data_IF_460482485638
#
_entry.id   IF_460482485638
#
_cell.length_a   1.000
_cell.length_b   1.000
_cell.length_c   1.000
_cell.angle_alpha   90.00
_cell.angle_beta   90.00
_cell.angle_gamma   90.00
#
_symmetry.space_group_name_H-M   'P 1'
#
loop_
_entity.id
_entity.type
_entity.pdbx_description
1 polymer ?
#
# COMPACT_ATOMS: atom_id res chain seq x y z
N UNK A 1 17.53 27.23 -22.54
CA UNK A 1 17.39 27.51 -21.70
C UNK A 1 16.67 26.05 -21.22
N UNK A 2 17.69 25.25 -20.16
CA UNK A 2 16.82 23.52 -20.08
C UNK A 2 16.06 23.85 -18.28
N UNK A 3 15.25 23.49 -19.10
CA UNK A 3 13.87 23.33 -17.45
C UNK A 3 14.19 21.93 -16.89
N UNK A 4 14.93 22.39 -15.88
CA UNK A 4 14.94 20.89 -14.88
C UNK A 4 12.74 20.48 -14.56
N UNK A 5 12.64 19.70 -15.32
CA UNK A 5 11.54 19.08 -14.83
C UNK A 5 11.80 17.77 -14.14
N UNK A 6 12.21 17.79 -12.92
CA UNK A 6 12.10 16.85 -12.07
C UNK A 6 10.71 16.09 -12.40
N UNK A 7 10.51 15.07 -12.98
CA UNK A 7 9.58 13.87 -13.14
C UNK A 7 9.76 13.10 -12.00
N UNK A 8 9.38 13.63 -11.08
CA UNK A 8 9.01 13.06 -9.70
C UNK A 8 7.99 11.55 -10.18
N UNK A 9 8.59 10.31 -10.42
CA UNK A 9 7.59 9.04 -10.50
C UNK A 9 8.24 8.00 -9.52
N UNK A 10 7.63 9.24 -8.37
CA UNK A 10 7.38 8.29 -6.92
C UNK A 10 6.32 8.31 -6.66
N UNK A 11 6.16 6.94 -6.47
CA UNK A 11 4.93 6.12 -6.29
C UNK A 11 3.78 7.35 -5.04
N UNK A 12 2.87 7.46 -5.33
CA UNK A 12 1.90 8.61 -4.96
C UNK A 12 1.58 8.95 -3.50
N UNK A 13 2.16 7.65 -2.95
CA UNK A 13 2.26 7.62 -1.01
C UNK A 13 3.31 8.18 -0.72
N UNK A 14 3.90 8.19 -1.14
CA UNK A 14 5.35 9.32 -0.80
C UNK A 14 5.68 10.47 -1.01
N UNK A 15 4.41 11.13 -2.02
CA UNK A 15 4.04 12.44 -2.09
C UNK A 15 2.90 13.00 -1.56
N UNK A 16 1.89 12.18 -0.49
CA UNK A 16 1.25 13.07 0.33
C UNK A 16 2.20 12.60 1.72
N UNK A 17 2.90 12.21 1.99
CA UNK A 17 4.06 12.65 3.27
C UNK A 17 4.56 13.61 2.80
N UNK A 18 5.22 13.37 1.80
CA UNK A 18 6.62 14.30 1.57
C UNK A 18 6.13 15.87 0.98
N UNK A 19 5.21 16.21 0.76
CA UNK A 19 4.47 17.49 -0.16
C UNK A 19 4.27 18.38 1.45
N UNK A 20 4.68 17.88 2.59
CA UNK A 20 4.50 18.44 3.67
C UNK A 20 5.65 18.75 4.82
N UNK A 21 6.56 18.14 4.42
CA UNK A 21 7.59 17.76 5.48
C UNK A 21 8.23 18.86 5.57
N UNK A 22 8.81 19.03 6.89
CA UNK A 22 9.26 20.36 7.11
C UNK A 22 10.45 19.82 7.19
N UNK A 23 11.66 21.09 6.86
CA UNK A 23 13.09 20.41 6.43
C UNK A 23 13.30 21.23 7.89
N UNK A 24 13.70 20.26 8.99
CA UNK A 24 14.91 20.84 10.09
C UNK A 24 16.33 20.78 10.21
N UNK A 25 16.88 20.32 9.21
CA UNK A 25 18.02 20.65 8.84
C UNK A 25 18.55 20.51 7.37
N UNK A 26 19.55 21.54 7.47
CA UNK A 26 19.77 21.18 5.85
C UNK A 26 21.00 22.25 5.82
N UNK A 27 22.32 21.34 5.88
CA UNK A 27 23.89 22.22 5.94
C UNK A 27 24.70 21.62 5.47
N UNK A 28 25.63 21.89 4.65
CA UNK A 28 27.50 20.85 4.18
C UNK A 28 26.36 19.27 3.33
N UNK A 29 25.79 19.71 2.88
CA UNK A 29 25.46 18.47 2.19
C UNK A 29 24.70 17.47 2.44
N UNK A 30 23.91 17.61 4.11
CA UNK A 30 23.25 17.32 4.80
C UNK A 30 21.83 17.81 5.12
N UNK A 31 20.68 16.76 5.09
CA UNK A 31 19.66 17.35 4.89
C UNK A 31 18.52 16.11 5.76
N UNK A 32 17.74 16.70 6.79
CA UNK A 32 16.79 15.74 7.64
C UNK A 32 15.37 16.59 7.65
N UNK A 33 14.63 16.06 7.31
CA UNK A 33 12.88 16.28 6.50
C UNK A 33 12.72 15.54 7.69
N UNK A 34 11.46 16.34 8.92
CA UNK A 34 10.87 15.65 9.62
C UNK A 34 9.47 16.03 9.13
N UNK A 35 8.30 14.87 9.08
CA UNK A 35 7.18 14.71 8.60
C UNK A 35 5.87 13.76 9.59
N UNK A 36 4.84 14.25 9.30
CA UNK A 36 3.90 13.42 10.18
C UNK A 36 2.49 13.73 9.97
N UNK A 37 1.47 12.84 10.64
CA UNK A 37 0.17 13.52 10.89
C UNK A 37 -0.42 13.09 11.98
N UNK A 38 -1.58 13.37 12.86
CA UNK A 38 -2.04 13.22 13.36
C UNK A 38 -3.58 13.36 13.28
N UNK A 39 -4.04 12.10 13.24
CA UNK A 39 -5.25 11.43 12.55
C UNK A 39 -6.49 11.16 13.73
N UNK A 40 -8.05 11.64 14.12
CA UNK A 40 -8.77 12.11 14.72
C UNK A 40 -9.44 11.41 13.88
N UNK A 41 -10.16 9.76 14.06
CA UNK A 41 -10.68 8.96 13.42
C UNK A 41 -11.76 8.15 13.82
N UNK A 42 -13.21 8.28 13.73
CA UNK A 42 -14.27 7.18 14.46
C UNK A 42 -14.64 6.57 13.32
N UNK A 43 -15.16 4.96 13.39
CA UNK A 43 -15.26 4.26 12.16
C UNK A 43 -16.85 3.89 12.75
N UNK A 44 -18.16 3.39 12.23
CA UNK A 44 -19.23 2.70 13.04
C UNK A 44 -19.65 1.70 11.47
N UNK A 45 -19.77 0.58 12.04
CA UNK A 45 -20.50 -0.37 10.99
C UNK A 45 -21.91 -0.56 11.26
N UNK A 46 -23.24 -1.34 10.86
CA UNK A 46 -24.29 -0.98 10.64
C UNK A 46 -25.00 -2.53 11.47
N UNK A 47 -23.48 -3.06 11.58
CA UNK A 47 -23.99 -4.57 12.67
C UNK A 47 -23.94 -3.79 14.24
N UNK A 48 -24.99 -3.87 14.75
CA UNK A 48 -25.56 -3.36 16.11
C UNK A 48 -24.50 -3.93 17.43
N UNK A 49 -24.07 -5.39 16.94
CA UNK A 49 -23.78 -5.89 18.12
C UNK A 49 -22.11 -5.98 18.29
N UNK A 50 -21.32 -4.93 16.99
CA UNK A 50 -19.87 -4.50 17.05
C UNK A 50 -19.60 -3.16 16.78
N UNK A 51 -19.88 -2.67 18.11
CA UNK A 51 -19.38 -1.27 18.36
C UNK A 51 -18.87 -0.59 17.18
N UNK A 52 -18.68 0.82 17.11
CA UNK A 52 -18.14 1.77 16.19
C UNK A 52 -17.04 2.00 17.19
N UNK A 53 -15.43 1.48 16.46
CA UNK A 53 -14.61 1.92 16.64
C UNK A 53 -14.01 3.28 16.63
N UNK A 54 -13.59 3.95 17.70
CA UNK A 54 -12.14 5.19 17.72
C UNK A 54 -11.14 4.23 17.07
N UNK A 55 -10.48 4.64 15.98
CA UNK A 55 -8.96 4.66 14.98
C UNK A 55 -7.87 5.57 15.14
N UNK A 56 -7.98 6.74 15.94
CA UNK A 56 -7.01 7.58 15.91
C UNK A 56 -5.69 7.37 16.22
N UNK A 57 -5.18 8.04 15.38
CA UNK A 57 -3.45 7.39 15.80
C UNK A 57 -2.54 8.73 15.51
N UNK A 58 -1.53 8.80 15.57
CA UNK A 58 -0.63 9.37 15.12
C UNK A 58 0.74 8.92 14.12
N UNK A 59 1.35 9.58 12.97
CA UNK A 59 2.30 8.92 12.38
C UNK A 59 3.32 10.19 12.73
N UNK A 60 4.69 9.29 12.57
CA UNK A 60 6.08 10.51 12.21
C UNK A 60 6.94 9.17 11.90
N UNK A 61 8.02 10.71 11.18
CA UNK A 61 8.86 9.86 9.86
C UNK A 61 9.75 10.91 10.03
N UNK A 62 11.19 10.57 9.51
CA UNK A 62 12.12 11.27 9.52
C UNK A 62 12.85 10.80 7.94
N UNK A 63 13.41 11.53 6.99
CA UNK A 63 13.77 11.31 5.91
C UNK A 63 15.50 11.80 5.92
N UNK A 64 16.02 11.35 5.74
CA UNK A 64 17.49 12.06 5.88
C UNK A 64 18.46 11.59 4.23
N UNK A 65 19.34 12.86 3.94
CA UNK A 65 20.33 12.76 2.82
C UNK A 65 21.41 13.17 3.12
N UNK A 66 22.52 12.57 2.91
CA UNK A 66 23.67 13.16 2.74
C UNK A 66 24.81 12.91 1.69
N UNK A 67 25.54 14.09 1.37
CA UNK A 67 26.07 13.83 -0.04
C UNK A 67 27.28 13.53 0.40
N UNK A 68 27.87 12.42 -0.28
CA UNK A 68 29.37 11.80 0.01
C UNK A 68 30.19 12.00 -0.93
N UNK A 69 29.62 12.13 -2.10
CA UNK A 69 30.88 13.23 -2.95
C UNK A 69 30.08 13.52 -3.87
N UNK A 70 30.38 13.78 -5.52
CA UNK A 70 29.15 14.74 -6.56
C UNK A 70 28.12 14.27 -7.09
N UNK A 71 28.49 12.64 -6.78
CA UNK A 71 27.78 11.66 -7.93
C UNK A 71 27.03 10.05 -6.80
N UNK A 72 27.26 10.51 -5.18
CA UNK A 72 26.79 9.60 -4.04
C UNK A 72 26.26 10.20 -3.31
N UNK A 73 25.23 9.76 -3.35
CA UNK A 73 24.39 10.16 -1.58
C UNK A 73 23.71 9.10 -1.15
N UNK A 74 23.99 9.23 0.28
CA UNK A 74 23.50 8.12 1.39
C UNK A 74 21.78 8.92 1.70
N UNK A 75 21.13 8.24 1.82
CA UNK A 75 19.65 8.30 2.26
C UNK A 75 19.40 7.20 2.96
N UNK A 76 18.16 7.69 3.90
CA UNK A 76 17.43 6.80 4.84
C UNK A 76 16.16 7.28 5.50
N UNK A 77 15.26 6.34 5.70
CA UNK A 77 14.11 6.96 5.69
C UNK A 77 13.42 6.18 7.04
N UNK A 78 12.77 6.70 8.31
CA UNK A 78 12.24 6.08 8.83
C UNK A 78 10.98 6.01 9.29
N UNK A 79 9.71 5.68 9.57
CA UNK A 79 8.12 5.97 9.78
C UNK A 79 7.76 5.11 10.82
N UNK A 80 7.19 5.42 11.55
CA UNK A 80 6.57 5.16 13.06
C UNK A 80 5.01 5.39 12.84
N UNK A 81 4.29 4.23 13.20
CA UNK A 81 2.93 4.94 13.45
C UNK A 81 2.54 4.34 15.07
N UNK A 82 1.71 5.37 15.84
CA UNK A 82 1.45 5.20 17.22
C UNK A 82 -0.41 4.96 17.25
N UNK A 83 -0.41 3.99 17.76
CA UNK A 83 -2.16 3.96 18.18
C UNK A 83 -2.81 4.94 19.67
N UNK A 84 -3.98 5.54 19.35
CA UNK A 84 -4.17 6.35 20.57
C UNK A 84 -5.33 5.93 20.72
N UNK A 85 -6.32 5.28 19.91
CA UNK A 85 -7.78 4.47 20.23
C UNK A 85 -7.60 4.17 21.54
N UNK A 86 -6.43 3.30 21.97
CA UNK A 86 -6.66 2.48 22.89
C UNK A 86 -6.54 2.81 24.22
N UNK A 87 -6.85 2.11 25.48
CA UNK A 87 -6.84 3.03 26.82
C UNK A 87 -5.17 3.11 27.10
N UNK A 88 -4.75 4.29 27.71
CA UNK A 88 -3.30 4.20 28.24
C UNK A 88 -2.88 3.08 28.72
N UNK A 89 -1.45 2.53 27.90
CA UNK A 89 -0.98 1.95 28.66
C UNK A 89 -0.74 0.15 27.69
N UNK A 90 -2.47 0.61 26.90
CA UNK A 90 -2.58 -0.33 25.90
C UNK A 90 -2.45 -0.78 24.63
N UNK A 91 -1.91 1.05 24.52
CA UNK A 91 -1.69 1.45 22.85
C UNK A 91 -0.81 0.68 22.06
N UNK A 92 -0.74 0.20 20.96
CA UNK A 92 0.23 -0.57 20.23
C UNK A 92 1.11 0.62 19.39
N UNK A 93 2.38 -0.01 18.88
CA UNK A 93 2.81 1.20 17.95
C UNK A 93 3.99 -0.12 17.24
N UNK A 94 4.04 0.46 16.08
CA UNK A 94 4.96 -0.62 14.76
C UNK A 94 5.36 0.40 13.69
N UNK A 95 6.77 0.29 13.56
CA UNK A 95 7.60 0.82 12.25
C UNK A 95 7.05 0.49 11.38
N UNK A 96 6.59 1.33 10.37
CA UNK A 96 6.10 0.96 9.06
C UNK A 96 7.16 1.64 7.73
N UNK A 97 7.98 1.82 8.10
CA UNK A 97 9.64 1.67 7.41
C UNK A 97 10.38 2.06 7.91
N UNK A 98 11.36 1.31 7.95
CA UNK A 98 12.95 1.68 8.18
C UNK A 98 14.32 0.92 7.45
N UNK A 99 14.60 1.93 6.19
CA UNK A 99 15.55 1.24 5.65
C UNK A 99 16.74 2.45 5.48
N UNK A 100 18.16 2.10 4.97
CA UNK A 100 19.01 3.22 4.48
C UNK A 100 19.59 2.64 3.06
N UNK A 101 20.01 3.71 2.29
CA UNK A 101 20.53 2.81 0.83
C UNK A 101 21.51 4.58 0.50
N UNK A 102 21.99 3.98 -0.77
CA UNK A 102 22.58 5.21 -1.87
C UNK A 102 21.85 5.28 -3.47
N UNK A 103 22.18 6.36 -3.27
CA UNK A 103 21.59 7.52 -5.11
C UNK A 103 22.66 7.70 -5.36
N UNK A 104 22.94 7.04 -6.52
CA UNK A 104 23.86 7.72 -7.17
C UNK A 104 23.40 7.93 -8.93
N UNK A 105 22.95 9.10 -9.33
CA UNK A 105 22.36 10.04 -9.72
C UNK A 105 21.34 9.24 -11.11
N UNK A 106 21.83 9.31 -12.60
CA UNK A 106 20.83 8.12 -13.41
C UNK A 106 21.01 6.48 -13.15
N UNK A 107 21.91 6.18 -12.29
CA UNK A 107 22.34 5.23 -12.08
C UNK A 107 21.31 4.22 -11.22
N UNK A 108 20.43 5.14 -10.80
CA UNK A 108 19.40 4.74 -10.00
C UNK A 108 19.97 4.82 -8.21
N UNK A 109 18.68 4.26 -7.56
CA UNK A 109 19.56 4.11 -6.13
C UNK A 109 19.05 2.41 -5.81
N UNK A 110 19.90 2.07 -4.43
CA UNK A 110 19.58 1.05 -4.11
C UNK A 110 19.43 1.27 -2.45
N UNK A 111 18.25 0.42 -1.36
CA UNK A 111 18.13 0.53 -0.45
C UNK A 111 18.23 -1.12 -0.02
N UNK A 112 18.18 -1.34 1.58
CA UNK A 112 18.23 -2.30 2.36
C UNK A 112 17.45 -1.87 3.65
N UNK A 113 16.23 -3.05 4.00
CA UNK A 113 15.45 -2.91 5.35
C UNK A 113 13.99 -3.06 5.41
N UNK A 114 13.23 -2.37 5.79
CA UNK A 114 11.73 -2.85 5.94
C UNK A 114 11.50 -1.17 5.30
N UNK A 115 11.02 -1.66 3.71
CA UNK A 115 9.87 -0.97 2.97
C UNK A 115 8.60 -1.51 1.89
N UNK A 116 8.32 -0.78 1.10
CA UNK A 116 7.30 -1.62 0.46
C UNK A 116 7.79 -2.57 -0.45
N UNK A 117 7.16 -3.43 -0.77
CA UNK A 117 7.52 -4.56 -1.78
C UNK A 117 7.61 -3.95 -3.08
N UNK A 118 8.21 -4.05 -4.45
CA UNK A 118 8.53 -3.30 -5.71
C UNK A 118 6.82 -3.95 -6.37
N UNK A 119 6.43 -5.00 -6.12
CA UNK A 119 5.02 -4.91 -7.04
C UNK A 119 4.17 -3.94 -6.47
N UNK A 120 4.11 -3.14 -5.07
CA UNK A 120 3.03 -2.72 -4.39
C UNK A 120 3.48 -1.13 -5.36
N UNK A 121 4.26 -1.02 -6.20
CA UNK A 121 4.51 0.21 -7.15
C UNK A 121 2.85 0.54 -8.32
N UNK A 122 2.13 -0.90 -8.39
CA UNK A 122 1.81 -1.10 -9.35
C UNK A 122 -0.26 -0.67 -8.39
N UNK A 123 0.01 -1.85 -7.32
CA UNK A 123 -1.30 -1.42 -6.45
C UNK A 123 -1.37 0.35 -5.56
N UNK A 124 -0.43 0.58 -5.36
CA UNK A 124 -0.13 2.02 -5.06
C UNK A 124 -1.20 3.07 -6.09
N UNK A 125 -1.53 2.96 -7.47
CA UNK A 125 -2.36 3.70 -8.51
C UNK A 125 -4.05 3.30 -7.39
N UNK A 126 -4.41 2.33 -7.32
CA UNK A 126 -5.79 2.46 -6.66
C UNK A 126 -5.57 2.51 -5.13
N UNK A 127 -4.91 2.68 -4.44
CA UNK A 127 -4.64 2.62 -2.93
C UNK A 127 -4.68 3.99 -3.06
N UNK A 128 -5.90 4.71 -3.30
CA UNK A 128 -6.22 6.33 -3.03
C UNK A 128 -7.51 6.48 -2.80
N UNK A 129 -8.42 5.70 -1.95
CA UNK A 129 -9.67 5.83 -1.49
C UNK A 129 -9.52 6.44 -0.10
N UNK A 130 -10.77 6.86 -0.04
CA UNK A 130 -10.83 8.25 1.68
C UNK A 130 -10.15 7.53 2.61
N UNK A 131 -10.76 6.13 3.05
CA UNK A 131 -10.88 5.58 4.60
C UNK A 131 -10.00 3.90 4.18
N UNK A 132 -10.65 3.31 3.30
CA UNK A 132 -10.08 2.00 2.96
C UNK A 132 -9.96 1.60 1.09
N UNK A 133 -9.44 0.73 0.80
CA UNK A 133 -8.31 0.58 -0.17
C UNK A 133 -7.34 -0.08 0.07
N UNK A 134 -6.58 -0.89 -0.43
CA UNK A 134 -5.42 -1.37 -0.43
C UNK A 134 -5.79 -2.50 0.80
N UNK A 135 -7.01 -3.24 0.30
CA UNK A 135 -7.07 -4.26 1.80
C UNK A 135 -7.54 -5.22 0.51
N UNK A 136 -7.13 -5.26 -0.65
CA UNK A 136 -7.62 -6.48 -2.01
C UNK A 136 -6.52 -7.81 -1.43
N UNK A 137 -5.32 -7.12 -1.95
CA UNK A 137 -4.56 -8.28 -1.49
C UNK A 137 -2.90 -7.96 -1.26
N UNK A 138 -3.53 -6.27 -1.13
CA UNK A 138 -1.75 -6.08 -0.44
C UNK A 138 -1.59 -6.53 0.85
N UNK A 139 -1.28 -6.71 1.73
CA UNK A 139 -1.19 -7.01 2.47
C UNK A 139 0.40 -6.64 3.07
N UNK A 140 0.62 -6.59 4.51
CA UNK A 140 1.72 -5.96 5.18
C UNK A 140 2.28 -7.19 5.83
N UNK A 141 3.58 -7.43 5.66
CA UNK A 141 4.24 -9.04 5.97
C UNK A 141 3.82 -10.33 5.55
N UNK A 142 3.25 -10.06 4.05
CA UNK A 142 2.97 -10.97 3.41
C UNK A 142 3.51 -10.64 2.39
N UNK A 143 4.71 -11.74 1.72
CA UNK A 143 5.73 -11.76 0.93
C UNK A 143 5.97 -10.03 0.79
N UNK A 144 6.14 -10.03 -0.40
CA UNK A 144 6.68 -8.68 -0.95
C UNK A 144 5.10 -7.79 -1.56
N UNK A 145 3.88 -7.87 -1.06
CA UNK A 145 3.39 -7.57 -1.65
C UNK A 145 2.42 -5.53 -0.82
N UNK A 146 3.33 -5.88 0.16
CA UNK A 146 2.66 -4.27 0.79
C UNK A 146 4.02 -4.15 2.14
N UNK A 147 4.25 -3.54 2.84
CA UNK A 147 5.11 -3.22 3.55
C UNK A 147 5.78 -4.05 4.28
N UNK A 148 7.15 -4.43 3.96
CA UNK A 148 7.51 -6.08 4.53
C UNK A 148 9.11 -5.65 5.02
N UNK A 149 9.73 -6.69 5.22
CA UNK A 149 11.36 -6.39 6.21
C UNK A 149 12.39 -6.83 5.83
N UNK A 150 13.67 -6.86 5.46
CA UNK A 150 14.46 -7.66 4.44
C UNK A 150 14.45 -7.29 3.17
N UNK A 151 14.06 -6.47 2.94
CA UNK A 151 13.64 -6.20 1.14
C UNK A 151 15.31 -5.32 0.76
N UNK A 152 16.14 -6.12 -0.21
CA UNK A 152 17.12 -4.98 -0.92
C UNK A 152 16.60 -5.16 -1.94
N UNK A 153 16.52 -3.45 -2.24
CA UNK A 153 15.68 -2.77 -3.54
C UNK A 153 16.52 -1.88 -4.48
N UNK A 154 16.42 -2.25 -5.24
CA UNK A 154 17.22 -1.35 -6.80
C UNK A 154 15.79 -0.92 -7.65
N UNK A 155 16.09 0.86 -7.40
CA UNK A 155 15.09 1.68 -8.18
C UNK A 155 15.80 2.46 -9.03
N UNK A 156 15.33 2.42 -10.73
CA UNK A 156 15.93 3.45 -11.50
C UNK A 156 14.70 4.09 -12.69
N UNK A 157 14.91 5.30 -12.36
CA UNK A 157 13.98 6.52 -12.71
C UNK A 157 14.47 6.65 -14.42
N UNK A 158 13.29 6.97 -15.50
CA UNK A 158 14.15 7.32 -16.78
C UNK A 158 14.59 6.19 -17.64
N UNK A 159 14.71 5.32 -17.12
CA UNK A 159 15.88 4.11 -17.80
C UNK A 159 17.46 4.30 -17.74
N UNK A 160 17.33 5.34 -16.53
CA UNK A 160 18.68 5.49 -16.94
C UNK A 160 19.24 6.64 -17.31
N UNK A 161 18.73 7.83 -17.68
CA UNK A 161 18.28 8.67 -18.50
C UNK A 161 18.10 8.20 -19.99
N UNK A 162 17.58 6.92 -20.56
CA UNK A 162 17.41 7.03 -21.79
C UNK A 162 16.18 6.97 -22.03
N UNK A 163 15.29 6.69 -21.23
CA UNK A 163 13.66 6.75 -22.07
C UNK A 163 13.25 7.55 -20.80
N UNK A 164 12.38 8.92 -21.02
CA UNK A 164 11.94 9.80 -20.40
C UNK A 164 10.61 9.34 -20.26
N UNK A 165 10.32 8.60 -18.72
CA UNK A 165 8.66 8.48 -17.86
C UNK A 165 9.08 6.95 -17.77
N UNK A 166 10.09 6.21 -18.02
CA UNK A 166 10.37 4.58 -17.70
C UNK A 166 10.75 4.70 -16.76
N UNK A 167 10.42 4.19 -16.03
CA UNK A 167 10.88 3.90 -13.98
C UNK A 167 10.57 2.46 -14.05
N UNK A 168 11.78 1.80 -13.51
CA UNK A 168 11.39 0.10 -12.84
C UNK A 168 11.94 -0.26 -11.40
N UNK A 169 11.39 -0.98 -10.79
CA UNK A 169 12.31 -1.56 -9.55
C UNK A 169 12.40 -2.76 -9.51
N UNK A 170 13.79 -3.30 -9.17
CA UNK A 170 14.41 -4.69 -8.85
C UNK A 170 14.41 -5.02 -7.35
N UNK A 171 13.95 -6.07 -6.97
CA UNK A 171 13.83 -6.31 -5.34
C UNK A 171 13.91 -8.06 -4.99
N UNK A 172 14.90 -8.35 -3.98
CA UNK A 172 15.15 -9.47 -3.19
C UNK A 172 14.84 -9.43 -1.72
N UNK A 173 13.57 -10.50 -1.50
CA UNK A 173 13.74 -10.71 0.18
C UNK A 173 14.20 -11.85 0.73
N UNK A 174 15.04 -12.15 1.76
CA UNK A 174 15.57 -13.40 2.20
C UNK A 174 14.56 -14.03 3.00
N UNK A 175 14.66 -14.93 3.87
CA UNK A 175 13.62 -15.86 4.29
C UNK A 175 13.96 -15.27 5.97
N UNK A 176 12.24 -15.66 5.61
CA UNK A 176 11.76 -15.08 7.57
C UNK A 176 10.85 -16.13 7.82
N UNK A 177 11.31 -16.88 8.59
CA UNK A 177 10.34 -17.68 9.15
C UNK A 177 10.44 -17.97 10.67
N UNK A 178 11.39 -17.75 11.22
CA UNK A 178 11.39 -17.85 12.45
C UNK A 178 10.39 -16.68 13.13
N UNK A 179 9.80 -17.24 14.55
CA UNK A 179 9.00 -16.15 15.32
C UNK A 179 8.25 -15.58 14.63
N UNK A 180 7.46 -16.48 13.73
CA UNK A 180 6.53 -15.22 12.97
C UNK A 180 5.26 -16.42 12.98
N UNK A 181 3.81 -15.44 12.87
CA UNK A 181 2.74 -16.46 12.45
C UNK A 181 3.27 -16.65 10.95
N UNK A 182 2.74 -17.68 10.82
CA UNK A 182 2.35 -18.36 9.36
C UNK A 182 2.21 -17.57 8.08
N UNK A 183 1.06 -16.77 8.70
CA UNK A 183 0.70 -15.95 7.52
C UNK A 183 1.74 -14.24 7.02
N UNK A 184 2.92 -14.55 8.27
CA UNK A 184 3.67 -13.38 7.64
C UNK A 184 5.07 -14.16 7.33
N UNK A 185 5.58 -15.37 7.24
CA UNK A 185 6.37 -16.07 6.99
C UNK A 185 6.80 -16.26 5.63
N UNK A 186 7.84 -15.94 5.28
CA UNK A 186 8.37 -15.92 3.79
C UNK A 186 9.74 -16.94 3.60
N UNK A 187 9.61 -17.68 2.20
CA UNK A 187 10.89 -18.01 1.75
C UNK A 187 11.63 -17.00 0.89
N UNK A 188 12.82 -17.30 0.32
CA UNK A 188 13.40 -16.29 -0.57
C UNK A 188 12.58 -16.05 -1.07
N UNK A 189 12.78 -14.81 -2.17
CA UNK A 189 11.85 -14.41 -3.29
C UNK A 189 12.29 -13.11 -4.07
N UNK A 190 11.60 -13.05 -5.02
CA UNK A 190 12.03 -11.54 -5.83
C UNK A 190 10.77 -11.11 -6.36
N UNK A 191 11.17 -9.65 -6.33
CA UNK A 191 9.84 -8.83 -7.15
C UNK A 191 10.36 -7.76 -8.12
N UNK A 192 9.62 -7.46 -8.74
CA UNK A 192 9.51 -6.62 -9.98
C UNK A 192 8.31 -5.41 -10.33
N UNK A 193 8.79 -4.55 -10.69
CA UNK A 193 7.73 -3.39 -11.45
C UNK A 193 8.50 -2.48 -12.09
N UNK A 194 7.48 -1.61 -12.94
CA UNK A 194 7.81 -1.27 -14.70
C UNK A 194 6.47 -0.06 -14.40
N UNK A 195 7.07 1.46 -14.51
CA UNK A 195 5.55 2.03 -14.61
C UNK A 195 6.52 2.78 -16.08
N UNK A 196 5.83 3.21 -16.92
CA UNK A 196 5.81 4.29 -17.93
C UNK A 196 4.98 5.64 -17.72
N UNK A 197 5.58 6.40 -17.39
CA UNK A 197 4.67 7.92 -17.27
C UNK A 197 4.60 8.29 -18.43
N UNK A 198 3.37 8.74 -19.03
CA UNK A 198 3.23 10.33 -20.50
C UNK A 198 2.84 11.08 -19.95
N UNK A 199 3.49 12.17 -20.44
CA UNK A 199 3.27 13.46 -20.30
C UNK A 199 2.35 14.32 -20.05
N UNK A 200 1.09 13.88 -20.78
CA UNK A 200 -0.70 13.63 -20.66
C UNK A 200 -1.16 13.32 -19.17
N UNK A 201 -0.51 12.89 -18.48
CA UNK A 201 -0.70 12.75 -16.91
C UNK A 201 -1.22 11.07 -16.86
N UNK A 202 -1.24 10.12 -18.17
CA UNK A 202 -1.06 8.79 -18.07
C UNK A 202 -0.21 8.09 -17.36
N UNK A 203 -0.19 7.23 -17.03
CA UNK A 203 0.91 6.01 -16.62
C UNK A 203 0.37 4.83 -16.20
N UNK A 204 0.86 4.02 -16.78
CA UNK A 204 0.68 2.51 -17.53
C UNK A 204 1.66 1.65 -16.33
N UNK A 205 1.53 0.48 -15.53
CA UNK A 205 2.27 0.07 -14.43
C UNK A 205 2.43 -1.85 -14.63
N UNK A 206 2.79 -2.27 -14.72
CA UNK A 206 2.95 -4.15 -13.99
C UNK A 206 3.91 -4.34 -13.22
N UNK A 207 3.83 -5.46 -12.71
CA UNK A 207 4.35 -6.59 -11.94
C UNK A 207 4.50 -7.22 -11.62
N UNK A 208 5.79 -7.98 -11.55
CA UNK A 208 5.41 -9.39 -10.74
C UNK A 208 6.12 -10.12 -10.03
N UNK A 209 5.66 -10.76 -8.61
CA UNK A 209 6.37 -11.09 -7.59
C UNK A 209 6.70 -13.05 -7.44
N UNK A 210 7.38 -13.29 -6.92
CA UNK A 210 7.96 -14.81 -6.74
C UNK A 210 8.29 -15.26 -5.33
N UNK A 211 8.36 -15.67 -4.76
CA UNK A 211 8.74 -16.03 -3.14
C UNK A 211 8.28 -17.46 -2.80
N UNK A 212 9.37 -18.27 -2.37
CA UNK A 212 9.31 -19.68 -2.12
C UNK A 212 8.02 -19.59 -0.79
N UNK A 213 7.61 -19.81 -0.66
CA UNK A 213 6.66 -20.78 1.12
C UNK A 213 7.52 -21.07 1.89
N UNK A 214 7.19 -20.69 3.17
CA UNK A 214 7.90 -21.34 4.11
C UNK A 214 7.32 -23.06 4.30
N UNK A 215 8.25 -23.75 4.91
CA UNK A 215 7.61 -24.98 5.30
C UNK A 215 6.07 -25.29 5.86
N UNK A 216 5.66 -24.68 6.90
CA UNK A 216 4.69 -24.27 7.77
C UNK A 216 3.80 -23.79 6.63
N UNK A 217 3.73 -22.91 5.97
CA UNK A 217 2.86 -22.84 4.72
C UNK A 217 2.45 -24.03 3.78
N UNK A 218 3.37 -24.24 3.31
CA UNK A 218 3.19 -25.96 2.60
C UNK A 218 2.29 -26.92 2.89
N UNK A 219 2.03 -26.73 4.37
CA UNK A 219 1.72 -27.96 5.50
C UNK A 219 -0.05 -27.88 4.45
N UNK A 220 -0.35 -26.37 4.17
CA UNK A 220 -2.12 -26.53 3.67
C UNK A 220 -1.89 -27.24 2.02
N UNK A 221 -1.11 -28.10 1.32
CA UNK A 221 -0.98 -28.17 0.26
C UNK A 221 -1.49 -27.88 -0.74
N UNK A 222 -1.32 -26.48 -1.25
CA UNK A 222 -1.26 -25.40 -2.16
C UNK A 222 0.02 -25.11 -3.08
N UNK A 223 1.15 -25.91 -2.74
CA UNK A 223 2.13 -25.69 -3.80
C UNK A 223 3.83 -24.94 -3.02
N UNK A 224 4.63 -24.79 -3.43
CA UNK A 224 5.54 -24.26 -2.98
C UNK A 224 6.00 -23.03 -3.25
N UNK A 225 5.13 -21.95 -3.98
CA UNK A 225 5.42 -20.62 -4.18
C UNK A 225 4.52 -19.92 -3.95
N UNK A 226 4.49 -18.99 -3.77
CA UNK A 226 3.84 -17.67 -3.87
C UNK A 226 3.96 -16.78 -4.69
N UNK A 227 3.18 -16.03 -5.67
CA UNK A 227 3.47 -15.30 -6.64
C UNK A 227 2.36 -14.58 -6.88
N UNK A 228 2.38 -13.15 -7.41
CA UNK A 228 1.43 -12.19 -8.14
C UNK A 228 1.99 -11.64 -9.26
N UNK A 229 0.97 -11.75 -10.11
CA UNK A 229 1.40 -10.24 -10.99
C UNK A 229 -0.01 -9.48 -10.80
N UNK A 230 0.67 -8.19 -11.24
CA UNK A 230 -0.45 -7.39 -11.48
C UNK A 230 -0.31 -6.20 -12.74
N UNK A 231 -1.33 -5.30 -12.79
CA UNK A 231 -1.11 -4.29 -13.73
C UNK A 231 -2.14 -3.05 -13.92
N UNK A 232 -1.62 -1.74 -14.03
CA UNK A 232 -2.89 -0.50 -13.51
C UNK A 232 -2.20 0.43 -14.76
N UNK A 233 -3.42 1.38 -14.88
CA UNK A 233 -3.61 2.25 -15.75
C UNK A 233 -4.32 3.46 -14.60
N UNK A 234 -3.01 4.76 -14.76
CA UNK A 234 -3.60 5.92 -14.16
C UNK A 234 -3.80 6.77 -14.92
N UNK A 235 -4.73 8.10 -14.20
CA UNK A 235 -4.89 9.30 -15.49
C UNK A 235 -4.57 10.27 -14.28
N UNK A 236 -3.90 11.07 -14.04
CA UNK A 236 -3.30 11.92 -12.78
C UNK A 236 -3.37 13.54 -13.78
N UNK A 237 -4.09 14.30 -13.95
CA UNK A 237 -4.35 15.60 -14.97
C UNK A 237 -5.39 16.36 -14.21
N UNK A 238 -5.33 17.97 -14.93
CA UNK A 238 -7.02 18.38 -14.90
C UNK A 238 -7.59 18.11 -13.93
N UNK A 239 -6.93 17.75 -12.52
CA UNK A 239 -7.69 17.94 -11.26
C UNK A 239 -8.66 16.31 -10.79
N UNK A 240 -8.05 15.89 -12.31
CA UNK A 240 -9.01 14.38 -12.40
C UNK A 240 -7.83 13.52 -11.81
N UNK A 241 -8.47 12.79 -10.69
CA UNK A 241 -7.63 11.02 -10.88
C UNK A 241 -8.63 10.33 -10.99
N UNK A 242 -7.76 9.43 -11.95
CA UNK A 242 -8.72 8.04 -12.38
C UNK A 242 -8.02 6.63 -12.43
N UNK A 243 -7.98 5.58 -11.68
CA UNK A 243 -7.29 4.74 -11.67
C UNK A 243 -7.81 3.40 -11.25
N UNK A 244 -7.18 1.90 -12.71
CA UNK A 244 -7.71 1.17 -12.02
C UNK A 244 -6.59 -0.07 -12.24
N UNK A 245 -6.76 -0.95 -11.80
CA UNK A 245 -5.78 -2.41 -11.56
C UNK A 245 -5.99 -3.45 -11.29
N UNK A 246 -5.87 -4.92 -11.87
CA UNK A 246 -6.29 -5.81 -12.05
C UNK A 246 -4.70 -7.02 -11.84
N UNK A 247 -4.87 -7.73 -10.84
CA UNK A 247 -3.98 -8.64 -10.36
C UNK A 247 -4.32 -10.37 -10.16
N UNK A 248 -3.58 -11.39 -9.57
CA UNK A 248 -4.03 -12.46 -9.53
C UNK A 248 -2.56 -12.50 -8.68
N UNK A 249 -3.72 -13.53 -7.74
CA UNK A 249 -2.40 -13.90 -6.30
C UNK A 249 -2.16 -15.58 -6.99
N UNK A 250 -1.37 -16.14 -6.31
CA UNK A 250 -1.30 -17.53 -6.18
C UNK A 250 -0.75 -17.80 -4.81
N UNK A 251 -1.05 -18.78 -3.73
CA UNK A 251 -1.24 -19.47 -2.70
C UNK A 251 -0.38 -18.34 -1.51
N UNK A 252 -0.99 -17.04 -1.46
CA UNK A 252 -0.42 -15.92 -0.99
C UNK A 252 -1.68 -14.89 -0.24
N UNK A 253 -2.61 -14.95 -0.53
CA UNK A 253 -3.43 -14.51 -0.04
C UNK A 253 -4.23 -14.79 0.73
N UNK A 254 -4.41 -14.26 2.35
CA UNK A 254 -4.14 -14.68 3.75
C UNK A 254 -5.88 -14.46 3.39
N UNK A 255 -6.78 -15.82 3.56
CA UNK A 255 -8.35 -15.46 3.95
C UNK A 255 -8.48 -15.16 5.81
N UNK A 256 -9.74 -15.00 5.99
CA UNK A 256 -10.00 -14.31 7.34
C UNK A 256 -9.73 -15.61 8.42
N UNK A 257 -9.82 -16.71 8.19
CA UNK A 257 -9.83 -17.89 9.07
C UNK A 257 -8.26 -18.00 8.85
N UNK A 258 -7.29 -17.63 8.81
CA UNK A 258 -5.72 -17.39 8.60
C UNK A 258 -5.78 -19.06 7.31
N UNK A 259 -6.55 -19.36 6.07
CA UNK A 259 -6.36 -20.33 5.24
C UNK A 259 -5.62 -19.26 4.20
N UNK A 260 -4.75 -20.02 3.52
CA UNK A 260 -4.29 -19.15 2.02
C UNK A 260 -5.28 -19.49 0.71
N UNK A 261 -5.75 -18.85 0.41
CA UNK A 261 -6.23 -18.73 -0.83
C UNK A 261 -5.62 -19.32 -2.19
N UNK A 262 -5.92 -20.33 -2.49
CA UNK A 262 -5.15 -20.96 -3.54
C UNK A 262 -4.06 -20.03 -4.92
N UNK A 263 -5.68 -19.38 -5.01
CA UNK A 263 -5.45 -18.16 -6.14
C UNK A 263 -6.45 -17.16 -6.29
N UNK A 264 -6.05 -15.86 -6.54
CA UNK A 264 -7.25 -14.83 -6.53
C UNK A 264 -7.17 -14.23 -7.44
N UNK A 265 -8.62 -13.70 -8.07
CA UNK A 265 -8.46 -12.78 -8.82
C UNK A 265 -8.83 -11.09 -8.43
N UNK A 266 -8.29 -10.23 -8.62
CA UNK A 266 -8.22 -8.73 -7.83
C UNK A 266 -8.31 -7.82 -8.91
N UNK A 267 -9.60 -7.08 -8.84
CA UNK A 267 -9.71 -5.23 -9.14
C UNK A 267 -9.93 -4.13 -8.11
N UNK A 268 -9.38 -3.60 -8.82
CA UNK A 268 -9.92 -2.50 -8.20
C UNK A 268 -9.89 -1.13 -9.10
N UNK A 269 -10.80 -0.26 -9.27
CA UNK A 269 -11.04 1.19 -9.40
C UNK A 269 -11.38 2.49 -8.61
N UNK A 270 -10.69 3.69 -8.76
CA UNK A 270 -11.06 5.05 -8.12
C UNK A 270 -11.12 5.66 -9.06
N UNK A 271 -12.05 6.95 -8.43
CA UNK A 271 -12.30 8.33 -9.37
C UNK A 271 -12.26 9.62 -8.34
N UNK A 272 -11.45 10.28 -8.40
CA UNK A 272 -11.29 11.56 -8.13
C UNK A 272 -11.72 13.02 -8.57
N UNK A 273 -12.33 13.80 -8.40
CA UNK A 273 -12.11 14.77 -8.77
C UNK A 273 -11.97 16.22 -7.53
N UNK A 274 -10.55 16.80 -7.61
CA UNK A 274 -10.71 17.93 -6.55
C UNK A 274 -11.21 19.13 -7.09
N UNK A 275 -11.83 19.79 -6.48
CA UNK A 275 -12.36 21.34 -6.40
C UNK A 275 -11.32 22.44 -6.18
N UNK A 276 -11.01 23.43 -7.25
CA UNK A 276 -10.75 24.69 -6.30
C UNK A 276 -10.39 24.76 -5.38
N UNK A 277 -11.72 24.96 -4.74
CA UNK A 277 -12.42 25.19 -2.82
C UNK A 277 -12.24 24.33 -2.33
N UNK A 278 -11.38 23.26 -2.09
CA UNK A 278 -10.46 22.45 -1.35
C UNK A 278 -11.44 21.04 -1.10
N UNK A 279 -13.04 20.92 -2.32
CA UNK A 279 -13.56 19.38 -1.29
C UNK A 279 -13.04 18.39 -2.95
N UNK A 280 -12.69 17.05 -2.16
CA UNK A 280 -12.09 16.48 -3.27
C UNK A 280 -13.02 14.79 -2.67
N UNK A 281 -14.37 14.95 -3.55
CA UNK A 281 -15.41 13.52 -3.88
C UNK A 281 -14.56 12.46 -4.45
N UNK A 282 -14.63 11.19 -3.91
CA UNK A 282 -14.22 10.29 -4.03
C UNK A 282 -15.08 8.82 -4.10
N UNK A 283 -15.14 8.22 -5.66
CA UNK A 283 -15.66 6.97 -5.52
C UNK A 283 -14.57 5.38 -6.02
N UNK A 284 -15.07 4.66 -5.25
CA UNK A 284 -14.06 3.64 -5.56
C UNK A 284 -14.53 2.24 -5.62
N UNK A 285 -13.96 1.02 -5.95
CA UNK A 285 -14.66 -0.26 -6.37
C UNK A 285 -13.22 -1.23 -5.78
N UNK A 286 -13.65 -1.93 -5.01
CA UNK A 286 -12.47 -3.26 -4.86
C UNK A 286 -13.24 -4.38 -4.80
N UNK A 287 -12.40 -5.43 -5.78
CA UNK A 287 -13.08 -6.93 -5.43
C UNK A 287 -11.30 -7.73 -4.96
N UNK A 288 -11.54 -8.44 -4.61
CA UNK A 288 -10.74 -9.89 -4.21
C UNK A 288 -11.53 -11.18 -4.12
N UNK A 289 -11.71 -11.53 -5.52
CA UNK A 289 -12.02 -13.41 -5.79
C UNK A 289 -11.63 -14.28 -5.32
N UNK A 290 -11.51 -15.08 -4.65
CA UNK A 290 -11.03 -16.45 -4.37
C UNK A 290 -10.98 -17.63 -5.61
N UNK A 291 -10.66 -18.56 -5.90
CA UNK A 291 -10.78 -19.06 -6.52
C UNK A 291 -10.60 -20.76 -5.99
N UNK A 292 -11.41 -21.56 -5.98
CA UNK A 292 -10.93 -22.93 -5.79
C UNK A 292 -10.59 -23.05 -4.25
N UNK A 293 -11.47 -22.10 -3.58
CA UNK A 293 -10.79 -22.19 -2.03
C UNK A 293 -11.35 -23.70 -1.49
N UNK A 294 -10.88 -23.95 -0.50
CA UNK A 294 -10.62 -25.39 0.14
C UNK A 294 -12.07 -25.36 1.15
N UNK A 295 -12.14 -26.32 1.11
CA UNK A 295 -13.18 -26.99 1.93
C UNK A 295 -13.35 -26.85 3.47
N UNK A 296 -13.93 -26.14 4.12
CA UNK A 296 -13.99 -26.16 5.81
C UNK A 296 -15.01 -26.28 6.24
N UNK A 297 -15.29 -26.74 7.43
CA UNK A 297 -17.07 -26.52 8.53
C UNK A 297 -17.98 -25.63 7.95
N UNK A 298 -18.65 -25.54 7.49
CA UNK A 298 -20.10 -25.05 6.77
C UNK A 298 -19.48 -24.22 5.37
N UNK A 299 -18.58 -25.21 4.96
CA UNK A 299 -18.38 -24.61 3.53
C UNK A 299 -17.74 -25.56 2.60
N UNK A 300 -18.85 -25.96 1.43
CA UNK A 300 -18.06 -27.21 0.45
C UNK A 300 -16.56 -26.60 -0.15
N UNK A 301 -16.45 -25.86 -0.55
CA UNK A 301 -15.20 -25.04 -1.18
C UNK A 301 -15.45 -24.38 -2.66
N UNK A 302 -14.82 -23.97 -3.23
CA UNK A 302 -14.86 -23.44 -4.89
C UNK A 302 -15.22 -21.57 -4.28
N UNK A 303 -15.68 -21.02 -4.94
CA UNK A 303 -15.24 -19.69 -5.50
C UNK A 303 -15.91 -18.73 -4.42
N UNK A 304 -15.46 -18.21 -4.07
CA UNK A 304 -15.92 -16.70 -3.19
C UNK A 304 -15.61 -15.28 -3.24
N UNK A 305 -16.13 -14.42 -3.19
CA UNK A 305 -15.47 -12.95 -3.30
C UNK A 305 -15.55 -13.02 -1.62
N UNK A 306 -13.69 -12.86 -1.25
CA UNK A 306 -13.25 -12.61 0.07
C UNK A 306 -13.05 -11.06 0.58
N UNK A 307 -13.69 -10.14 -0.69
CA UNK A 307 -13.48 -8.73 -0.38
C UNK A 307 -14.44 -8.18 -1.29
N UNK A 308 -15.02 -7.49 -1.31
CA UNK A 308 -15.75 -6.77 -2.28
C UNK A 308 -17.05 -5.51 -1.71
N UNK A 309 -16.10 -4.41 -2.46
CA UNK A 309 -17.75 -3.17 -1.70
C UNK A 309 -16.97 -2.23 -2.76
N UNK A 310 -17.65 -0.98 -3.10
CA UNK A 310 -18.06 0.27 -3.00
C UNK A 310 -17.81 1.42 -2.29
N UNK A 311 -16.52 2.09 -2.52
CA UNK A 311 -16.66 2.86 -1.23
C UNK A 311 -16.91 4.50 -1.85
N UNK A 312 -17.60 4.99 -1.01
CA UNK A 312 -18.17 6.96 -1.87
C UNK A 312 -17.32 7.84 -0.57
N UNK A 313 -16.71 8.54 -0.46
CA UNK A 313 -16.25 9.60 0.31
C UNK A 313 -15.37 11.41 -0.15
N UNK A 314 -15.73 11.58 0.49
CA UNK A 314 -14.61 13.05 0.21
C UNK A 314 -13.71 13.53 1.69
N UNK A 315 -12.91 14.24 0.40
CA UNK A 315 -12.30 14.98 1.82
C UNK A 315 -12.09 16.49 1.60
N UNK A 316 -12.35 17.75 2.43
CA UNK A 316 -12.29 19.21 2.66
C UNK A 316 -10.96 19.61 3.10
N UNK A 317 -10.51 19.93 2.06
CA UNK A 317 -9.22 20.17 2.39
C UNK A 317 -8.78 22.33 2.74
N UNK A 318 -8.99 22.24 4.23
CA UNK A 318 -8.86 23.80 4.64
C UNK A 318 -7.33 24.51 4.34
N UNK A 319 -6.23 23.71 4.01
CA UNK A 319 -5.26 24.03 3.26
C UNK A 319 -4.36 22.60 3.11
N UNK A 320 -3.41 22.39 2.90
CA UNK A 320 -2.08 21.43 2.88
C UNK A 320 -2.01 21.17 3.99
N UNK A 321 -2.03 21.46 4.83
CA UNK A 321 -1.77 20.97 6.56
C UNK A 321 -3.14 20.32 7.26
N UNK A 322 -3.99 21.01 6.83
CA UNK A 322 -5.47 20.17 7.76
C UNK A 322 -6.45 19.93 6.89
N UNK A 323 -7.26 19.03 6.92
CA UNK A 323 -8.53 18.08 6.14
C UNK A 323 -9.12 17.82 6.94
N UNK A 324 -10.35 17.29 6.60
CA UNK A 324 -11.75 16.35 7.17
C UNK A 324 -12.10 15.55 6.39
N UNK A 325 -12.39 14.46 6.61
CA UNK A 325 -12.99 14.09 5.58
C UNK A 325 -14.02 12.97 5.83
N UNK A 326 -15.19 12.63 5.10
CA UNK A 326 -16.34 11.34 5.67
C UNK A 326 -16.50 10.57 4.32
N UNK A 327 -16.29 8.92 4.38
CA UNK A 327 -16.24 7.95 3.79
C UNK A 327 -17.58 6.96 4.35
N UNK A 328 -18.17 6.39 3.30
CA UNK A 328 -18.94 5.10 2.81
C UNK A 328 -18.72 4.19 2.66
N UNK A 329 -18.62 2.78 3.05
CA UNK A 329 -18.60 1.89 2.74
C UNK A 329 -19.59 0.73 2.47
N UNK A 330 -19.97 0.88 1.12
CA UNK A 330 -20.85 -0.73 0.71
C UNK A 330 -20.20 -1.66 0.64
N UNK A 331 -20.29 -2.45 1.56
CA UNK A 331 -20.42 -3.97 1.28
C UNK A 331 -20.86 -4.74 0.42
N UNK A 332 -20.64 -5.37 -0.31
CA UNK A 332 -21.37 -5.96 -1.46
C UNK A 332 -21.07 -7.35 -1.61
N UNK A 333 -20.21 -8.28 0.05
CA UNK A 333 -20.57 -9.61 0.17
C UNK A 333 -21.53 -9.68 0.68
N UNK A 334 -22.08 -11.01 -0.30
CA UNK A 334 -23.09 -11.82 0.70
C UNK A 334 -22.92 -13.23 1.98
N UNK A 335 -23.84 -12.98 2.80
CA UNK A 335 -23.77 -13.74 3.25
C UNK A 335 -24.53 -14.92 3.18
N UNK A 336 -23.51 -15.97 2.94
CA UNK A 336 -23.34 -16.92 2.51
C UNK A 336 -22.73 -17.78 3.28
N UNK A 337 -22.18 -19.05 2.81
CA UNK A 337 -21.68 -20.56 3.64
C UNK A 337 -20.26 -19.72 3.90
N UNK A 338 -19.74 -19.26 3.04
CA UNK A 338 -18.29 -19.01 2.63
C UNK A 338 -17.99 -17.56 3.74
N UNK A 339 -19.15 -16.77 3.67
CA UNK A 339 -18.32 -15.77 4.86
C UNK A 339 -19.17 -16.23 6.42
N UNK A 340 -19.94 -16.96 6.15
CA UNK A 340 -20.44 -17.31 7.35
C UNK A 340 -19.29 -18.48 8.03
N UNK A 341 -18.20 -19.88 7.42
CA UNK A 341 -17.58 -20.03 8.00
C UNK A 341 -16.02 -19.75 7.66
N UNK A 342 -15.62 -18.59 7.37
CA UNK A 342 -14.65 -17.77 7.18
C UNK A 342 -15.12 -16.69 8.34
N UNK A 343 -15.97 -16.27 8.97
CA UNK A 343 -16.05 -15.43 9.65
C UNK A 343 -15.86 -13.91 9.39
N UNK A 344 -16.58 -13.71 7.82
CA UNK A 344 -16.17 -12.72 7.28
C UNK A 344 -17.26 -11.62 7.56
N UNK A 345 -16.82 -10.66 7.96
CA UNK A 345 -17.99 -9.32 7.81
C UNK A 345 -18.84 -9.02 6.68
N UNK A 346 -20.40 -8.89 6.99
CA UNK A 346 -20.67 -8.33 5.72
C UNK A 346 -21.88 -7.10 5.67
N UNK A 347 -21.44 -6.59 6.61
CA UNK A 347 -21.95 -5.08 6.95
C UNK A 347 -21.11 -3.78 6.22
N UNK A 348 -21.89 -2.96 6.13
CA UNK A 348 -21.48 -1.59 6.04
C UNK A 348 -21.03 -1.05 7.43
N UNK A 349 -20.35 0.12 6.25
CA UNK A 349 -19.21 1.05 7.32
C UNK A 349 -18.91 2.61 7.07
N UNK A 350 -19.10 3.28 7.60
CA UNK A 350 -19.57 4.50 7.82
C UNK A 350 -17.71 5.05 8.89
N UNK A 351 -17.18 6.79 8.36
CA UNK A 351 -16.38 6.59 8.42
C UNK A 351 -16.24 8.34 8.24
N UNK A 352 -15.70 8.97 9.51
CA UNK A 352 -15.20 10.27 9.43
C UNK A 352 -14.10 10.58 10.13
N UNK A 353 -13.19 11.46 9.83
CA UNK A 353 -11.64 11.89 10.21
C UNK A 353 -11.48 13.22 10.09
N UNK A 354 -10.77 14.03 11.03
CA UNK A 354 -9.79 14.92 10.60
C UNK A 354 -8.55 14.61 10.79
N UNK A 355 -7.76 15.32 10.32
CA UNK A 355 -6.26 15.27 10.00
C UNK A 355 -5.44 16.84 9.61
N UNK A 356 -4.45 16.60 10.76
CA UNK A 356 -3.44 17.65 10.46
C UNK A 356 -2.41 16.73 10.15
N UNK A 357 -1.12 17.32 9.24
CA UNK A 357 -0.17 16.71 8.86
C UNK A 357 0.43 17.60 8.40
N UNK A 358 2.12 17.51 8.81
CA UNK A 358 3.19 18.60 8.72
C UNK A 358 4.78 17.81 7.67
#
# INVERSE_FOLDING_TARGET
MKRNILAVVIPALLVAGAANAAEIYNKNGNKLDFYGKMVGEHVWTTNGDTSSDDTTYARIGLKGETQINDQLIGYGQWEYNMDASNVEGSQTTKTRLAFAGLKAGEYGSFDYGRNYGAIYDVEAATDMLVKWGGDGWNYTDNYMTGRTNGVATYRNSDFFGLVDGLSFALQYQGKNDHDRAIRKQNGDGFSTAATYAFDNGIALSTGYSSSNRSVDQKADGNGDKAEAWATSAKYDANNIYAAVMYSQTYNMTPEEDNHFAGKTQNFEAVVQYQFDFGLRPSIGYVQTKGKDLQSRAGFSGGDADLVKYIEVGTWYYFNKNMNVYAAYKFNQLDDNDYTKAAGVATDDQAAVGIVYQF
#
